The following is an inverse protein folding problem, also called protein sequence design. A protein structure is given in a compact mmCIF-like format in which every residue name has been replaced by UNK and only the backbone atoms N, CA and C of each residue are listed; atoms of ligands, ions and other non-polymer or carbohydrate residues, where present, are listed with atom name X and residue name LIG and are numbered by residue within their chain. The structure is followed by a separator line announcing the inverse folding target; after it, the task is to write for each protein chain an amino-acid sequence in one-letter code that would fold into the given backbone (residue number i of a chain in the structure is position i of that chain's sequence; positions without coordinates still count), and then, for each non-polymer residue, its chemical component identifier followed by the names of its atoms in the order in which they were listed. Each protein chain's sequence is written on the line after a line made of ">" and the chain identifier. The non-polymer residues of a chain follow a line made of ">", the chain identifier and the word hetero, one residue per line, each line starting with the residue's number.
data_IF_505645367214
#
_entry.id   IF_505645367214
#
_cell.length_a   1.000
_cell.length_b   1.000
_cell.length_c   1.000
_cell.angle_alpha   90.00
_cell.angle_beta   90.00
_cell.angle_gamma   90.00
#
_symmetry.space_group_name_H-M   'P 1'
#
loop_
_entity.id
_entity.type
_entity.pdbx_description
1 polymer ?
#
# COMPACT_ATOMS: atom_id res chain seq x y z
N UNK A 1 -4.01 27.40 -10.54
CA UNK A 1 -3.70 27.26 -8.83
C UNK A 1 -3.44 25.93 -8.91
N UNK A 2 -2.71 25.83 -8.79
CA UNK A 2 -1.44 24.47 -8.73
C UNK A 2 -1.91 23.80 -7.59
N UNK A 3 -2.79 22.70 -7.39
CA UNK A 3 -2.77 21.88 -6.31
C UNK A 3 -1.06 20.75 -6.26
N UNK A 4 -0.91 21.50 -5.05
CA UNK A 4 0.07 20.39 -4.51
C UNK A 4 -0.70 19.26 -4.18
N UNK A 5 -0.16 18.17 -4.70
CA UNK A 5 -1.00 16.89 -4.13
C UNK A 5 -0.18 16.54 -3.16
N UNK A 6 -0.67 16.78 -1.70
CA UNK A 6 0.41 16.69 -0.49
C UNK A 6 0.48 14.85 -0.14
N UNK A 7 1.77 14.80 -0.20
CA UNK A 7 2.42 13.76 -0.16
C UNK A 7 2.80 14.08 1.26
N UNK A 8 1.75 14.39 2.13
CA UNK A 8 1.68 15.12 3.73
C UNK A 8 0.83 14.33 4.58
N UNK A 9 1.35 13.20 4.85
CA UNK A 9 0.00 12.64 6.01
C UNK A 9 1.26 11.40 6.14
N UNK A 10 2.50 10.77 5.97
CA UNK A 10 3.33 10.38 7.26
C UNK A 10 4.57 11.10 7.40
N UNK A 11 5.06 11.91 6.38
CA UNK A 11 5.60 12.98 6.78
C UNK A 11 6.24 13.67 8.03
N UNK A 12 4.71 13.84 8.36
CA UNK A 12 4.66 15.40 9.71
C UNK A 12 5.51 14.78 10.98
N UNK A 13 5.43 13.57 11.55
CA UNK A 13 6.53 12.91 12.10
C UNK A 13 7.77 13.08 12.33
N UNK A 14 9.03 13.72 10.66
CA UNK A 14 10.22 13.58 11.03
C UNK A 14 10.07 14.94 10.14
N UNK A 15 10.04 15.76 10.55
CA UNK A 15 11.08 17.18 10.39
C UNK A 15 11.96 17.44 11.40
N UNK A 16 12.46 16.38 11.65
CA UNK A 16 14.01 17.05 12.88
C UNK A 16 15.44 15.71 11.90
N UNK A 17 15.35 15.48 10.75
CA UNK A 17 16.92 15.28 10.09
C UNK A 17 17.43 16.36 10.21
N UNK A 18 18.23 17.03 11.12
CA UNK A 18 19.45 17.16 11.15
C UNK A 18 20.34 17.27 10.39
N UNK A 19 20.19 17.80 8.93
CA UNK A 19 21.26 17.45 8.08
C UNK A 19 23.04 17.70 8.91
N UNK A 20 23.86 15.74 8.86
CA UNK A 20 24.49 14.91 9.32
C UNK A 20 25.38 15.89 8.59
N UNK A 21 25.88 16.85 7.76
CA UNK A 21 26.65 16.32 6.75
C UNK A 21 28.12 15.73 7.14
N UNK A 22 27.94 13.84 6.58
CA UNK A 22 28.95 13.14 7.01
C UNK A 22 30.43 13.75 5.88
N UNK A 23 30.78 14.10 6.88
CA UNK A 23 32.33 14.24 6.55
C UNK A 23 33.27 12.67 6.26
N UNK A 24 32.28 12.08 5.64
CA UNK A 24 32.83 10.19 4.89
C UNK A 24 32.77 10.46 3.48
N UNK A 25 33.70 9.54 3.43
CA UNK A 25 33.47 8.99 1.83
C UNK A 25 32.12 8.69 1.48
N UNK A 26 31.86 8.78 0.41
CA UNK A 26 30.78 9.09 -0.24
C UNK A 26 30.07 7.20 -0.36
N UNK A 27 28.67 6.90 -0.11
CA UNK A 27 27.89 5.88 0.23
C UNK A 27 28.46 4.90 -0.92
N UNK A 28 28.50 3.81 -0.62
CA UNK A 28 29.00 2.41 -1.73
C UNK A 28 27.58 2.67 -2.57
N UNK A 29 27.64 2.89 -4.02
CA UNK A 29 26.52 2.44 -4.76
C UNK A 29 26.33 0.94 -4.94
N UNK A 30 25.24 0.27 -4.63
CA UNK A 30 25.52 -1.11 -5.06
C UNK A 30 24.72 -1.02 -6.22
N UNK A 31 24.38 -1.59 -7.35
CA UNK A 31 23.82 -1.84 -8.15
C UNK A 31 22.14 -2.74 -7.95
N UNK A 32 23.08 -3.63 -7.14
CA UNK A 32 21.78 -5.04 -7.13
C UNK A 32 20.81 -4.54 -6.60
N UNK A 33 21.38 -4.11 -5.16
CA UNK A 33 20.29 -2.95 -4.20
C UNK A 33 19.87 -2.34 -4.91
N UNK A 34 20.29 -1.06 -5.99
CA UNK A 34 19.34 0.24 -6.35
C UNK A 34 17.99 -0.68 -7.44
N UNK A 35 18.57 -1.98 -8.14
CA UNK A 35 17.51 -2.19 -8.89
C UNK A 35 16.72 -2.62 -8.26
N UNK A 36 16.61 -3.58 -6.84
CA UNK A 36 16.07 -4.02 -5.80
C UNK A 36 15.13 -2.89 -5.47
N UNK A 37 15.36 -1.89 -5.10
CA UNK A 37 14.58 -0.39 -4.97
C UNK A 37 14.07 0.09 -6.18
N UNK A 38 14.50 -0.17 -7.40
CA UNK A 38 13.39 0.10 -8.73
C UNK A 38 12.28 -0.62 -8.29
N UNK A 39 12.75 -2.38 -8.06
CA UNK A 39 11.38 -2.60 -8.54
C UNK A 39 10.75 -2.57 -7.16
N UNK A 40 10.66 -2.46 -6.04
CA UNK A 40 9.93 -2.16 -5.00
C UNK A 40 9.12 -1.13 -4.70
N UNK A 41 9.48 0.18 -5.30
CA UNK A 41 8.66 1.27 -5.19
C UNK A 41 7.84 1.55 -7.13
N UNK A 42 7.36 2.69 -6.75
CA UNK A 42 6.46 2.53 -7.90
C UNK A 42 7.01 3.60 -9.58
N UNK A 43 6.94 2.74 -10.28
CA UNK A 43 7.51 2.54 -11.30
C UNK A 43 7.39 3.84 -12.10
N UNK A 44 8.05 4.42 -12.84
CA UNK A 44 7.87 5.72 -13.76
C UNK A 44 9.21 5.59 -14.10
N UNK A 45 9.00 5.94 -15.79
CA UNK A 45 9.85 5.81 -16.75
C UNK A 45 10.82 6.94 -16.47
N UNK A 46 12.35 7.23 -16.89
CA UNK A 46 13.55 7.56 -16.33
C UNK A 46 13.86 7.90 -14.72
N UNK A 47 13.25 7.15 -13.99
CA UNK A 47 13.59 7.04 -12.77
C UNK A 47 14.73 6.87 -12.56
N UNK A 48 16.17 7.39 -11.88
CA UNK A 48 17.44 7.42 -11.08
C UNK A 48 17.10 7.35 -9.85
N UNK A 49 18.24 6.11 -9.49
CA UNK A 49 18.47 5.91 -8.19
C UNK A 49 19.73 6.07 -7.52
N UNK A 50 19.55 7.15 -6.07
CA UNK A 50 20.97 7.49 -5.55
C UNK A 50 20.94 6.70 -4.38
N UNK A 51 21.61 5.86 -3.27
CA UNK A 51 22.17 5.57 -2.09
C UNK A 51 22.92 6.91 -1.52
N UNK A 52 22.39 7.96 -0.91
CA UNK A 52 23.13 9.29 -0.06
C UNK A 52 23.44 9.16 1.15
N UNK A 53 22.82 7.99 2.11
CA UNK A 53 23.48 7.88 3.35
C UNK A 53 23.05 5.84 3.28
N UNK A 54 23.85 5.30 4.17
CA UNK A 54 23.87 4.01 4.64
C UNK A 54 24.28 4.22 5.76
N UNK A 55 23.88 4.46 6.67
CA UNK A 55 24.13 4.02 8.57
C UNK A 55 23.80 2.71 9.04
N UNK A 56 25.41 2.14 9.78
CA UNK A 56 25.04 1.37 10.37
C UNK A 56 24.06 1.12 11.85
N UNK A 57 23.58 0.64 12.31
CA UNK A 57 23.35 0.36 14.14
C UNK A 57 23.65 -1.18 14.08
N UNK A 58 23.76 -1.18 15.57
CA UNK A 58 24.51 -2.66 16.09
C UNK A 58 23.66 -3.06 17.15
N UNK A 59 23.16 -4.09 17.31
CA UNK A 59 22.25 -4.89 18.12
C UNK A 59 22.68 -5.83 18.91
N UNK A 60 21.93 -6.52 20.05
CA UNK A 60 23.15 -7.86 20.50
C UNK A 60 23.14 -8.73 19.44
N UNK A 61 21.21 -8.53 19.03
CA UNK A 61 21.44 -9.72 17.60
C UNK A 61 22.05 -9.58 16.25
N UNK A 62 22.49 -8.17 16.38
CA UNK A 62 23.53 -8.20 15.39
C UNK A 62 23.31 -6.84 14.66
N UNK A 63 23.11 -6.61 13.54
CA UNK A 63 23.47 -5.02 12.71
C UNK A 63 22.49 -5.24 11.80
N UNK A 64 21.84 -3.91 11.62
CA UNK A 64 21.17 -3.10 10.28
C UNK A 64 21.61 -2.03 9.98
N UNK A 65 20.93 -1.90 8.85
CA UNK A 65 21.35 -0.50 8.12
C UNK A 65 20.20 0.21 7.87
N UNK A 66 20.37 1.85 8.25
CA UNK A 66 19.26 2.69 7.30
C UNK A 66 19.68 3.31 6.37
N UNK A 67 19.27 3.10 5.28
CA UNK A 67 19.49 3.39 3.71
C UNK A 67 18.69 4.37 3.42
N UNK A 68 19.17 5.78 3.05
CA UNK A 68 18.33 6.81 2.39
C UNK A 68 18.92 6.83 0.85
N UNK A 69 17.88 6.28 0.21
CA UNK A 69 17.39 6.50 -1.31
C UNK A 69 16.96 7.88 -1.79
N UNK A 70 17.77 8.65 -2.57
CA UNK A 70 17.18 9.42 -3.41
C UNK A 70 16.85 9.06 -4.59
N UNK A 71 15.55 9.51 -4.88
CA UNK A 71 15.18 9.05 -6.39
C UNK A 71 14.80 10.55 -7.19
N UNK A 72 15.14 10.69 -8.22
CA UNK A 72 14.98 11.03 -9.17
C UNK A 72 14.23 11.10 -10.34
N UNK A 73 13.40 11.94 -11.01
CA UNK A 73 12.67 11.15 -11.86
C UNK A 73 12.23 12.57 -12.98
N UNK A 74 12.10 12.66 -14.46
CA UNK A 74 11.35 13.65 -14.97
C UNK A 74 10.32 14.21 -14.19
N UNK A 75 9.51 13.46 -14.18
CA UNK A 75 8.15 14.53 -13.16
C UNK A 75 8.58 14.66 -11.44
N UNK A 76 8.84 15.85 -11.05
CA UNK A 76 8.96 16.29 -10.37
C UNK A 76 8.13 15.75 -9.30
N UNK A 77 6.71 15.43 -9.12
CA UNK A 77 6.19 14.39 -8.37
C UNK A 77 6.46 13.12 -7.75
N UNK A 78 7.33 12.59 -8.17
CA UNK A 78 7.62 11.27 -7.93
C UNK A 78 9.56 11.40 -7.40
N UNK A 79 10.25 12.85 -7.61
CA UNK A 79 10.98 13.09 -6.84
C UNK A 79 11.34 12.94 -5.35
N UNK A 80 12.49 12.55 -4.82
CA UNK A 80 12.19 12.22 -3.34
C UNK A 80 13.41 11.51 -2.43
N UNK A 81 13.54 11.47 -1.14
CA UNK A 81 14.25 10.58 -0.63
C UNK A 81 13.25 9.92 0.26
N UNK A 82 14.01 8.59 0.26
CA UNK A 82 12.80 7.72 0.75
C UNK A 82 14.12 7.13 2.08
N UNK A 83 13.78 6.38 2.64
CA UNK A 83 14.66 5.91 4.15
C UNK A 83 14.34 4.18 3.75
N UNK A 84 15.20 3.20 4.34
CA UNK A 84 14.98 1.64 3.76
C UNK A 84 15.96 1.20 4.83
N UNK A 85 15.18 0.34 5.58
CA UNK A 85 15.57 -0.50 6.74
C UNK A 85 16.21 -1.99 6.40
N UNK A 86 17.94 -2.05 6.20
CA UNK A 86 18.02 -3.58 6.13
C UNK A 86 18.08 -4.04 7.74
N UNK A 87 17.68 -5.36 7.44
CA UNK A 87 17.98 -6.24 8.88
C UNK A 87 18.80 -6.90 8.25
N UNK A 88 20.03 -7.08 8.40
CA UNK A 88 21.61 -8.22 7.56
C UNK A 88 21.34 -9.45 8.41
N UNK A 89 20.78 -9.93 9.95
CA UNK A 89 20.14 -10.75 10.27
C UNK A 89 19.37 -12.22 9.34
N UNK A 90 17.86 -11.17 9.74
CA UNK A 90 16.64 -11.50 9.54
C UNK A 90 16.52 -11.82 7.51
N UNK A 91 17.40 -11.12 6.88
CA UNK A 91 17.81 -10.90 5.23
C UNK A 91 16.29 -10.12 4.94
N UNK A 92 16.01 -9.19 5.82
CA UNK A 92 14.81 -8.55 5.46
C UNK A 92 15.01 -6.91 4.78
N UNK A 93 14.38 -5.95 3.90
CA UNK A 93 14.30 -5.19 3.76
C UNK A 93 12.82 -4.16 4.06
N UNK A 94 12.94 -3.57 4.94
CA UNK A 94 11.52 -2.56 4.72
C UNK A 94 11.44 -1.58 4.49
N UNK A 95 10.49 -1.26 4.19
CA UNK A 95 10.17 0.00 3.18
C UNK A 95 9.03 0.67 3.82
N UNK A 96 9.60 2.22 4.01
CA UNK A 96 8.32 2.83 5.05
C UNK A 96 9.09 4.03 5.73
N UNK A 97 8.08 4.47 6.73
CA UNK A 97 8.44 5.56 7.58
C UNK A 97 9.95 4.79 8.88
N UNK A 98 10.73 5.00 8.94
CA UNK A 98 11.79 4.38 10.30
C UNK A 98 11.92 6.47 11.33
N UNK A 99 11.17 5.97 12.17
CA UNK A 99 11.04 6.88 13.23
C UNK A 99 11.80 6.99 14.46
N UNK A 100 12.84 8.00 14.56
CA UNK A 100 13.88 7.46 15.84
C UNK A 100 12.45 7.50 17.24
N UNK A 101 13.10 6.60 18.52
CA UNK A 101 12.49 6.13 19.29
C UNK A 101 12.97 7.44 20.12
N UNK A 102 12.37 7.99 21.65
CA UNK A 102 12.88 8.44 22.32
C UNK A 102 14.01 7.52 23.70
N UNK A 103 14.78 8.14 24.10
CA UNK A 103 16.16 7.04 24.72
C UNK A 103 15.31 6.25 25.64
N UNK A 104 15.71 5.37 25.05
CA UNK A 104 15.10 3.97 26.44
C UNK A 104 16.00 4.13 27.35
N UNK A 105 15.83 4.22 28.81
CA UNK A 105 16.83 4.19 29.95
C UNK A 105 17.07 2.52 30.62
N UNK A 106 16.45 1.33 29.79
CA UNK A 106 16.65 -0.17 30.32
C UNK A 106 18.02 -0.13 29.56
N UNK A 107 18.14 -1.67 30.69
CA UNK A 107 18.80 -2.50 29.70
C UNK A 107 17.90 -3.08 28.85
N UNK A 108 18.86 -3.47 27.70
CA UNK A 108 18.23 -3.83 26.65
C UNK A 108 17.66 -5.20 26.62
N UNK A 109 16.68 -5.32 27.37
CA UNK A 109 15.97 -6.69 27.12
C UNK A 109 14.55 -6.58 26.89
N UNK A 110 14.53 -7.83 25.85
CA UNK A 110 13.12 -7.58 24.78
C UNK A 110 12.01 -7.52 25.13
N UNK A 111 11.57 -8.25 26.34
CA UNK A 111 10.43 -8.11 27.20
C UNK A 111 10.21 -5.91 27.65
N UNK A 112 11.44 -5.66 27.81
CA UNK A 112 10.86 -4.25 28.38
C UNK A 112 10.70 -3.48 27.44
N UNK A 113 11.71 -3.45 26.32
CA UNK A 113 11.29 -2.89 25.14
C UNK A 113 10.33 -3.10 24.58
N UNK A 114 9.62 -4.47 24.65
CA UNK A 114 8.30 -4.43 24.04
C UNK A 114 6.86 -3.93 25.01
N UNK A 115 7.32 -4.26 26.45
CA UNK A 115 6.70 -3.30 26.86
C UNK A 115 6.59 -1.42 26.85
N UNK A 116 7.62 -1.15 27.11
CA UNK A 116 7.63 0.38 25.90
C UNK A 116 7.08 0.53 24.65
N UNK A 117 7.46 0.03 23.51
CA UNK A 117 6.64 0.12 22.45
C UNK A 117 5.10 -0.35 22.53
N UNK A 118 4.76 -0.87 23.15
CA UNK A 118 2.93 -1.53 23.61
C UNK A 118 2.55 0.09 24.46
N UNK A 119 3.31 0.59 25.22
CA UNK A 119 3.22 1.84 25.63
C UNK A 119 3.17 3.40 24.60
N UNK A 120 3.57 3.23 24.23
CA UNK A 120 4.28 4.39 23.19
C UNK A 120 4.15 4.64 21.86
N UNK A 121 4.04 3.45 21.20
CA UNK A 121 3.70 4.01 19.69
C UNK A 121 2.19 3.79 19.47
N UNK A 122 1.29 3.31 19.86
CA UNK A 122 -0.21 3.47 19.90
C UNK A 122 -0.35 4.92 20.14
N UNK A 123 -0.04 5.65 21.66
CA UNK A 123 -0.01 6.74 22.17
C UNK A 123 0.65 7.77 20.95
N UNK A 124 1.84 8.12 20.33
CA UNK A 124 2.50 8.92 19.37
C UNK A 124 1.67 8.48 18.01
N UNK A 125 0.86 7.68 17.61
CA UNK A 125 -0.07 7.50 16.05
C UNK A 125 -0.91 7.55 16.29
N UNK A 126 -2.11 8.07 17.69
CA UNK A 126 -2.97 8.69 18.54
C UNK A 126 -2.87 9.87 17.83
N UNK A 127 -1.67 11.16 18.34
CA UNK A 127 -1.39 11.73 18.47
C UNK A 127 -1.03 12.60 17.17
N UNK A 128 -0.39 12.23 16.41
CA UNK A 128 0.20 12.18 15.27
C UNK A 128 -0.77 12.40 14.01
N UNK A 129 -1.18 10.98 13.94
CA UNK A 129 -2.14 10.27 12.98
C UNK A 129 -3.64 9.82 13.03
N UNK A 130 -3.91 10.65 14.57
CA UNK A 130 -5.23 9.94 14.80
C UNK A 130 -5.66 8.49 14.84
N UNK A 131 -5.13 7.68 14.80
CA UNK A 131 -5.09 6.07 14.51
C UNK A 131 -5.30 5.21 15.75
N UNK A 132 -5.99 4.67 16.14
CA UNK A 132 -6.28 4.48 17.05
C UNK A 132 -5.39 2.47 16.87
N UNK A 133 -4.85 2.46 17.50
CA UNK A 133 -3.93 1.12 17.15
C UNK A 133 -3.50 0.24 18.61
N UNK A 134 -3.17 -0.89 18.14
CA UNK A 134 -2.36 -1.62 19.34
C UNK A 134 -1.59 -2.30 18.84
N UNK A 135 -0.20 -2.89 19.63
CA UNK A 135 0.64 -3.86 19.04
C UNK A 135 0.04 -5.31 19.40
N UNK A 136 0.75 -5.88 18.59
CA UNK A 136 0.08 -7.12 18.55
C UNK A 136 1.82 -8.22 18.22
N UNK A 137 2.41 -8.51 19.51
CA UNK A 137 3.42 -9.39 19.48
C UNK A 137 3.47 -11.23 18.54
N UNK A 138 2.24 -11.53 18.61
CA UNK A 138 1.95 -12.75 17.80
C UNK A 138 2.20 -12.86 16.24
N UNK A 139 2.48 -13.98 15.93
CA UNK A 139 3.02 -14.22 14.85
C UNK A 139 3.19 -13.52 13.74
N UNK A 140 4.38 -12.73 13.73
CA UNK A 140 4.77 -11.23 13.24
C UNK A 140 4.97 -11.53 12.03
N UNK A 141 5.11 -10.68 11.09
CA UNK A 141 5.36 -10.39 9.61
C UNK A 141 6.33 -11.35 9.06
N UNK A 142 7.17 -11.19 10.16
CA UNK A 142 8.49 -11.71 9.18
C UNK A 142 9.13 -12.13 10.68
N UNK A 143 10.61 -12.98 10.56
CA UNK A 143 11.09 -13.33 11.62
C UNK A 143 11.96 -12.08 12.17
N UNK A 144 12.22 -12.56 13.24
CA UNK A 144 13.29 -11.65 14.28
C UNK A 144 14.34 -11.43 13.81
N UNK A 145 15.07 -10.48 14.26
CA UNK A 145 16.70 -10.47 13.65
C UNK A 145 16.89 -8.65 14.52
N UNK A 146 17.92 -8.23 13.83
CA UNK A 146 18.17 -7.24 14.24
C UNK A 146 17.51 -5.98 14.73
N UNK A 147 16.32 -6.71 13.85
CA UNK A 147 14.68 -6.02 14.68
C UNK A 147 13.85 -6.74 14.77
N UNK A 148 13.04 -6.80 15.61
CA UNK A 148 11.89 -6.93 16.48
C UNK A 148 10.47 -7.07 15.33
N UNK A 149 10.18 -7.73 15.14
CA UNK A 149 8.89 -7.57 14.15
C UNK A 149 7.53 -7.63 14.95
N UNK A 150 6.28 -7.09 14.81
CA UNK A 150 5.07 -7.05 15.12
C UNK A 150 3.92 -6.31 14.23
N UNK A 151 2.68 -6.60 14.29
CA UNK A 151 1.71 -6.09 13.71
C UNK A 151 0.75 -5.12 14.48
N UNK A 152 1.04 -3.88 13.89
CA UNK A 152 0.23 -2.87 14.20
C UNK A 152 -1.21 -3.25 13.54
N UNK A 153 -1.99 -3.43 14.91
CA UNK A 153 -3.75 -3.08 14.73
C UNK A 153 -4.35 -2.18 14.59
N UNK A 154 -4.79 -1.72 13.37
CA UNK A 154 -5.41 -0.69 13.38
C UNK A 154 -6.93 -0.75 13.32
N UNK A 155 -7.77 0.56 14.45
CA UNK A 155 -9.19 0.31 14.04
C UNK A 155 -9.54 1.08 13.15
N UNK A 156 -10.40 0.76 12.21
CA UNK A 156 -11.13 1.26 10.79
C UNK A 156 -12.03 2.37 11.23
N UNK A 157 -12.66 1.59 12.76
CA UNK A 157 -13.89 2.21 13.03
C UNK A 157 -15.47 1.27 12.63
N UNK A 158 -14.57 0.16 11.75
CA UNK A 158 -15.89 -1.01 11.23
C UNK A 158 -15.06 -2.37 11.81
N UNK A 159 -14.00 -2.32 12.28
CA UNK A 159 -13.20 -3.54 13.25
C UNK A 159 -11.37 -3.20 12.82
N UNK A 160 -10.74 -3.93 12.82
CA UNK A 160 -9.19 -4.09 12.70
C UNK A 160 -8.71 -4.73 11.21
N UNK A 161 -7.40 -3.85 10.96
CA UNK A 161 -6.60 -4.23 9.81
C UNK A 161 -5.58 -4.41 10.75
N UNK A 162 -4.38 -4.66 9.90
CA UNK A 162 -2.89 -4.97 10.34
C UNK A 162 -1.90 -4.47 9.37
N UNK A 163 -1.04 -3.68 9.89
CA UNK A 163 -0.37 -3.09 9.08
C UNK A 163 1.51 -3.65 9.97
N UNK A 164 2.72 -4.22 8.77
CA UNK A 164 3.69 -4.58 9.37
C UNK A 164 4.71 -3.84 9.61
N UNK A 165 4.82 -3.74 11.22
CA UNK A 165 5.81 -2.55 11.67
C UNK A 165 7.05 -3.82 12.52
N UNK A 166 7.87 -2.99 12.92
CA UNK A 166 8.98 -3.30 13.88
C UNK A 166 10.08 -2.39 14.47
N UNK A 167 10.61 -3.02 15.14
CA UNK A 167 12.09 -1.69 16.42
C UNK A 167 12.78 -2.42 16.24
N UNK A 168 14.12 -1.70 16.30
CA UNK A 168 15.53 -2.01 16.45
C UNK A 168 15.42 -2.63 17.41
N UNK A 169 16.53 -3.65 17.88
CA UNK A 169 16.57 -4.79 18.99
C UNK A 169 17.48 -3.25 19.97
N UNK A 170 18.23 -2.52 19.95
CA UNK A 170 18.41 -1.03 20.49
C UNK A 170 17.17 -0.29 20.84
N UNK A 171 16.32 -0.67 20.39
CA UNK A 171 15.20 0.36 20.97
C UNK A 171 15.18 1.99 19.68
N UNK A 172 16.76 2.26 19.08
CA UNK A 172 16.86 3.37 18.69
C UNK A 172 15.63 3.65 17.44
N UNK A 173 14.76 2.73 16.75
CA UNK A 173 13.91 3.18 15.40
C UNK A 173 12.71 2.51 15.78
N UNK A 174 11.88 2.85 15.75
CA UNK A 174 10.52 2.09 14.98
C UNK A 174 10.34 2.21 13.35
N UNK A 175 9.90 1.14 12.64
CA UNK A 175 9.76 0.89 11.10
C UNK A 175 7.99 0.74 10.73
N UNK A 176 7.76 1.33 10.21
CA UNK A 176 6.20 1.14 9.86
C UNK A 176 6.08 1.04 8.44
N UNK A 177 5.56 0.07 8.02
CA UNK A 177 5.70 -0.74 6.33
C UNK A 177 5.71 -1.57 6.37
N UNK A 178 5.54 -2.33 4.98
CA UNK A 178 6.13 -3.52 4.06
C UNK A 178 7.51 -3.84 4.43
N UNK A 179 7.27 -5.23 4.68
CA UNK A 179 8.60 -5.95 4.67
C UNK A 179 8.55 -6.90 3.26
N UNK A 180 9.84 -7.14 3.65
CA UNK A 180 10.32 -8.73 2.10
C UNK A 180 11.77 -8.57 2.51
N UNK A 181 11.52 -9.81 1.56
CA UNK A 181 13.06 -10.76 1.54
C UNK A 181 14.20 -10.41 1.02
N UNK A 182 15.42 -9.94 1.68
CA UNK A 182 16.29 -9.09 0.81
C UNK A 182 16.76 -9.64 -0.78
N UNK A 183 16.20 -10.79 -1.25
CA UNK A 183 16.55 -11.63 -2.37
C UNK A 183 15.48 -12.00 -2.82
N UNK A 184 14.06 -11.33 -2.79
CA UNK A 184 12.94 -11.70 -3.12
C UNK A 184 12.76 -11.11 -4.83
N UNK A 185 12.46 -11.25 -5.77
CA UNK A 185 12.15 -10.62 -6.95
C UNK A 185 10.73 -10.59 -6.93
N UNK A 186 10.57 -9.06 -6.51
CA UNK A 186 9.38 -8.44 -5.80
C UNK A 186 8.07 -8.40 -6.84
N UNK A 187 8.77 -8.13 -8.16
CA UNK A 187 7.59 -8.05 -9.53
C UNK A 187 6.95 -9.25 -9.27
N UNK A 188 7.48 -10.34 -9.49
CA UNK A 188 7.09 -11.55 -9.88
C UNK A 188 6.24 -11.98 -8.70
N UNK A 189 6.69 -11.66 -7.14
CA UNK A 189 6.58 -12.27 -5.95
C UNK A 189 4.94 -11.56 -5.81
N UNK A 190 4.87 -10.58 -6.09
CA UNK A 190 3.09 -9.52 -6.62
C UNK A 190 2.38 -10.01 -7.62
N UNK A 191 3.14 -10.19 -8.60
CA UNK A 191 2.21 -10.85 -9.74
C UNK A 191 1.45 -11.97 -9.11
N UNK A 192 2.41 -13.06 -9.11
CA UNK A 192 1.98 -14.44 -8.69
C UNK A 192 0.99 -13.95 -7.08
N UNK A 193 1.22 -13.49 -6.20
CA UNK A 193 0.40 -13.17 -5.26
C UNK A 193 -1.02 -12.72 -5.56
N UNK A 194 -0.68 -11.50 -6.59
CA UNK A 194 -2.15 -11.09 -6.78
C UNK A 194 -3.24 -12.00 -7.86
N UNK A 195 -2.56 -12.23 -8.44
CA UNK A 195 -2.94 -13.44 -9.61
C UNK A 195 -3.48 -14.24 -8.93
N UNK A 196 -3.26 -15.47 -8.09
CA UNK A 196 -4.17 -16.02 -7.15
C UNK A 196 -4.84 -15.91 -6.26
N UNK A 197 -5.19 -14.49 -5.23
CA UNK A 197 -5.65 -13.77 -4.52
C UNK A 197 -6.93 -13.62 -4.82
N UNK A 198 -8.18 -14.66 -4.02
CA UNK A 198 -9.85 -14.22 -3.76
C UNK A 198 -9.89 -12.97 -4.00
N UNK A 199 -9.20 -12.10 -3.20
CA UNK A 199 -9.53 -10.30 -2.67
C UNK A 199 -9.70 -9.45 -4.18
N UNK A 200 -9.09 -9.89 -5.16
CA UNK A 200 -8.70 -9.40 -6.74
C UNK A 200 -9.89 -9.73 -7.40
N UNK A 201 -11.19 -9.04 -7.42
CA UNK A 201 -12.19 -9.00 -7.89
C UNK A 201 -12.16 -8.60 -9.47
N UNK A 202 -11.94 -9.70 -10.47
CA UNK A 202 -11.60 -9.28 -12.19
C UNK A 202 -12.91 -9.13 -12.64
N UNK A 203 -12.57 -7.79 -13.53
CA UNK A 203 -13.88 -7.12 -13.55
C UNK A 203 -13.82 -7.52 -15.40
N UNK A 204 -15.04 -7.44 -16.47
CA UNK A 204 -14.59 -7.58 -17.69
C UNK A 204 -13.85 -8.90 -18.31
N UNK A 205 -15.07 -9.89 -19.04
CA UNK A 205 -14.25 -10.51 -19.61
C UNK A 205 -13.02 -10.95 -20.05
N UNK A 206 -12.11 -10.62 -19.15
CA UNK A 206 -10.63 -10.58 -19.29
C UNK A 206 -10.20 -12.12 -19.14
N UNK A 207 -10.28 -12.62 -20.45
CA UNK A 207 -9.17 -13.61 -20.63
C UNK A 207 -8.47 -14.26 -20.02
N UNK A 208 -8.73 -14.93 -19.33
CA UNK A 208 -7.85 -15.88 -18.02
C UNK A 208 -6.28 -15.94 -18.56
N UNK A 209 -6.35 -15.62 -19.76
CA UNK A 209 -4.95 -15.75 -20.61
C UNK A 209 -4.46 -14.42 -21.22
N UNK A 210 -4.84 -13.60 -20.41
CA UNK A 210 -4.46 -11.65 -20.98
C UNK A 210 -2.81 -11.75 -20.74
N UNK A 211 -1.92 -11.37 -21.37
CA UNK A 211 -0.58 -11.41 -21.17
C UNK A 211 -0.37 -10.39 -19.90
N UNK A 212 -1.32 -9.61 -19.79
CA UNK A 212 -1.18 -8.40 -18.83
C UNK A 212 -1.99 -8.17 -17.67
N UNK A 213 -1.67 -8.69 -16.32
CA UNK A 213 -2.96 -8.11 -15.15
C UNK A 213 -2.28 -6.49 -14.95
N UNK A 214 -3.49 -5.94 -14.32
CA UNK A 214 -3.68 -4.60 -14.03
C UNK A 214 -4.77 -4.88 -12.61
N UNK A 215 -3.93 -4.79 -11.54
CA UNK A 215 -5.34 -4.81 -10.11
C UNK A 215 -4.51 -3.30 -9.67
N UNK A 216 -5.92 -2.77 -9.23
CA UNK A 216 -6.25 -1.35 -9.18
C UNK A 216 -6.31 -1.91 -7.38
N UNK A 217 -5.41 -1.26 -6.80
CA UNK A 217 -5.84 -0.77 -5.49
C UNK A 217 -7.04 0.61 -5.04
N UNK A 218 -7.86 0.70 -4.58
CA UNK A 218 -9.11 1.88 -5.26
C UNK A 218 -10.30 2.09 -4.55
N UNK A 219 -10.20 3.22 -4.15
CA UNK A 219 -11.10 3.83 -2.99
C UNK A 219 -12.60 4.33 -3.98
N UNK A 220 -13.84 4.48 -4.00
CA UNK A 220 -14.74 4.62 -4.28
C UNK A 220 -14.78 6.75 -4.17
N UNK A 221 -14.45 6.85 -2.43
CA UNK A 221 -14.69 8.14 -2.43
C UNK A 221 -13.42 8.97 -2.44
N UNK A 222 -12.22 8.06 -3.37
CA UNK A 222 -11.16 8.86 -3.35
C UNK A 222 -10.92 9.65 -4.56
N UNK A 223 -11.24 11.23 -4.83
CA UNK A 223 -11.15 11.83 -6.41
C UNK A 223 -9.68 11.57 -7.72
N UNK A 224 -8.99 11.22 -6.98
CA UNK A 224 -7.79 10.74 -7.83
C UNK A 224 -8.10 9.45 -8.40
N UNK A 225 -8.68 8.38 -7.52
CA UNK A 225 -9.80 7.42 -8.43
C UNK A 225 -10.35 7.71 -9.44
N UNK A 226 -11.18 8.31 -9.02
CA UNK A 226 -12.17 9.05 -9.95
C UNK A 226 -11.69 9.42 -11.33
N UNK A 227 -10.21 10.55 -11.09
CA UNK A 227 -10.04 10.80 -11.83
C UNK A 227 -9.62 10.28 -13.19
N UNK A 228 -8.72 8.87 -12.16
CA UNK A 228 -7.58 7.98 -13.26
C UNK A 228 -8.74 7.07 -13.71
N UNK A 229 -9.52 6.76 -13.57
CA UNK A 229 -10.56 5.65 -14.04
C UNK A 229 -10.84 5.42 -15.66
N UNK A 230 -11.15 6.85 -16.19
CA UNK A 230 -11.07 7.05 -17.74
C UNK A 230 -10.10 6.34 -18.24
N UNK A 231 -9.00 6.96 -17.92
CA UNK A 231 -7.53 6.55 -18.61
C UNK A 231 -7.41 5.06 -18.23
N UNK A 232 -7.81 4.34 -16.73
CA UNK A 232 -7.37 3.36 -17.20
C UNK A 232 -8.18 2.40 -17.92
N UNK A 233 -9.32 2.56 -18.31
CA UNK A 233 -10.68 1.90 -18.86
C UNK A 233 -9.84 2.35 -20.54
N UNK A 234 -9.47 3.16 -20.75
CA UNK A 234 -9.05 3.37 -22.33
C UNK A 234 -7.75 2.53 -22.43
N UNK A 235 -7.34 2.38 -21.64
CA UNK A 235 -5.60 1.92 -21.88
C UNK A 235 -5.86 0.70 -21.90
N UNK A 236 -6.84 -0.28 -20.96
CA UNK A 236 -7.95 -1.41 -20.57
C UNK A 236 -8.11 -1.98 -22.11
N UNK A 237 -9.10 -1.02 -22.59
CA UNK A 237 -9.90 -1.12 -24.01
C UNK A 237 -8.83 -0.97 -25.10
N UNK A 238 -7.99 -0.41 -25.18
CA UNK A 238 -7.07 -0.47 -26.29
C UNK A 238 -6.20 -1.48 -26.35
N UNK A 239 -6.05 -1.77 -25.07
CA UNK A 239 -4.55 -3.05 -25.11
C UNK A 239 -5.54 -4.20 -25.78
N UNK A 240 -6.67 -4.51 -26.61
CA UNK A 240 -7.33 -5.11 -27.72
C UNK A 240 -7.18 -6.87 -26.79
N UNK A 241 -7.47 -6.92 -25.46
CA UNK A 241 -7.57 -8.42 -24.79
C UNK A 241 -6.14 -8.21 -24.56
N UNK A 242 -5.06 -7.74 -24.34
CA UNK A 242 -3.72 -8.32 -24.14
C UNK A 242 -3.56 -7.82 -22.66
N UNK A 243 -4.57 -6.94 -21.79
CA UNK A 243 -4.70 -6.85 -20.66
C UNK A 243 -5.78 -6.83 -19.89
N UNK A 244 -5.52 -7.40 -19.16
CA UNK A 244 -6.60 -7.58 -17.88
C UNK A 244 -7.03 -6.68 -16.72
N UNK A 245 -8.03 -5.81 -16.45
CA UNK A 245 -8.15 -5.26 -15.35
C UNK A 245 -8.97 -6.14 -14.02
N UNK A 246 -8.42 -5.67 -12.79
CA UNK A 246 -9.34 -6.17 -11.17
C UNK A 246 -9.42 -5.19 -10.12
N UNK A 247 -9.56 -5.05 -9.43
CA UNK A 247 -9.99 -4.34 -8.07
C UNK A 247 -9.88 -4.96 -6.84
N UNK A 248 -9.26 -4.30 -6.09
CA UNK A 248 -9.67 -4.39 -4.68
C UNK A 248 -9.51 -3.13 -4.20
N UNK A 249 -10.58 -3.29 -3.19
CA UNK A 249 -11.00 -1.94 -2.37
C UNK A 249 -9.86 -1.85 -1.17
N UNK A 250 -9.78 -0.53 -1.26
CA UNK A 250 -8.60 0.39 -0.60
C UNK A 250 -9.06 1.18 0.31
N UNK A 251 -10.28 1.37 1.05
CA UNK A 251 -10.78 2.53 1.75
C UNK A 251 -10.23 3.13 2.47
N UNK A 252 -9.50 4.09 2.75
CA UNK A 252 -8.70 5.72 3.30
C UNK A 252 -9.75 6.29 4.11
N UNK A 253 -10.05 5.13 5.20
CA UNK A 253 -11.12 5.63 6.69
C UNK A 253 -11.16 6.87 7.11
N UNK A 254 -9.49 7.39 7.27
CA UNK A 254 -8.83 8.31 7.70
C UNK A 254 -9.01 10.15 7.39
N UNK A 255 -9.47 9.79 5.77
CA UNK A 255 -10.02 10.76 5.26
C UNK A 255 -11.14 10.60 4.22
N UNK A 256 -11.87 9.90 4.29
CA UNK A 256 -12.60 9.52 3.21
C UNK A 256 -13.91 8.59 4.10
N UNK A 257 -15.03 9.47 4.53
CA UNK A 257 -15.64 8.75 5.71
C UNK A 257 -17.18 8.05 5.31
N UNK A 258 -16.81 7.82 3.98
CA UNK A 258 -17.91 7.00 3.68
C UNK A 258 -17.30 5.74 2.51
N UNK A 259 -15.96 5.85 2.47
CA UNK A 259 -15.15 4.65 2.12
C UNK A 259 -15.38 3.26 1.79
N UNK A 260 -15.65 2.81 3.78
CA UNK A 260 -15.48 1.77 3.66
C UNK A 260 -16.85 1.06 3.65
N UNK A 261 -18.04 2.01 3.72
CA UNK A 261 -19.62 1.90 3.20
C UNK A 261 -19.55 1.43 1.50
N UNK A 262 -18.71 2.19 0.86
CA UNK A 262 -18.86 1.80 -0.37
C UNK A 262 -18.18 0.23 -0.66
N UNK A 263 -17.03 0.39 0.19
CA UNK A 263 -16.23 -0.45 0.22
C UNK A 263 -17.09 -2.10 0.01
N UNK A 264 -17.71 -1.85 1.57
CA UNK A 264 -18.27 -2.84 1.77
C UNK A 264 -19.19 -3.53 0.66
N UNK A 265 -20.00 -2.37 0.30
CA UNK A 265 -20.98 -2.57 -0.95
C UNK A 265 -20.56 -3.12 -2.28
N UNK A 266 -19.35 -3.12 -2.69
CA UNK A 266 -18.37 -3.51 -3.76
C UNK A 266 -18.65 -5.19 -3.59
N UNK A 267 -17.85 -5.50 -2.11
CA UNK A 267 -17.97 -6.72 -1.62
C UNK A 267 -19.07 -7.61 -2.06
N UNK A 268 -20.65 -6.80 -1.39
CA UNK A 268 -21.49 -7.33 -1.45
C UNK A 268 -22.22 -7.67 -3.06
N UNK A 269 -21.80 -6.89 -3.80
CA UNK A 269 -22.52 -7.01 -5.17
C UNK A 269 -21.39 -8.21 -6.16
N UNK A 270 -20.26 -7.35 -6.15
CA UNK A 270 -19.22 -8.59 -6.41
C UNK A 270 -19.46 -10.31 -5.80
N UNK A 271 -19.67 -10.34 -5.17
CA UNK A 271 -20.23 -12.04 -4.53
C UNK A 271 -21.22 -12.22 -5.25
N UNK A 272 -22.10 -11.37 -5.70
CA UNK A 272 -23.39 -12.32 -6.29
C UNK A 272 -22.94 -12.09 -8.38
N UNK A 273 -22.50 -10.78 -8.35
CA UNK A 273 -21.97 -10.91 -9.75
C UNK A 273 -20.61 -9.89 -10.16
N UNK A 274 -19.54 -10.48 -10.18
CA UNK A 274 -18.28 -9.84 -10.33
C UNK A 274 -18.50 -8.43 -11.63
N UNK A 275 -19.05 -8.73 -13.18
CA UNK A 275 -19.28 -8.18 -13.62
C UNK A 275 -19.79 -6.93 -13.37
N UNK A 276 -20.70 -6.62 -12.28
CA UNK A 276 -21.64 -5.58 -11.82
C UNK A 276 -20.48 -4.67 -10.87
N UNK A 277 -19.18 -4.69 -10.72
CA UNK A 277 -18.43 -3.81 -9.77
C UNK A 277 -18.26 -3.05 -11.03
N UNK A 278 -17.62 -2.91 -12.62
CA UNK A 278 -17.48 -1.69 -12.64
C UNK A 278 -18.76 -1.06 -13.19
N UNK A 279 -19.74 -1.22 -13.16
CA UNK A 279 -20.93 -0.39 -13.38
C UNK A 279 -21.52 0.34 -11.87
N UNK A 280 -21.32 -0.14 -10.93
CA UNK A 280 -21.30 0.23 -9.20
C UNK A 280 -20.17 1.44 -9.38
N UNK A 281 -19.28 0.94 -9.75
CA UNK A 281 -18.25 1.97 -9.48
C UNK A 281 -17.69 3.01 -10.09
N UNK A 282 -18.52 3.22 -11.63
CA UNK A 282 -18.69 4.10 -12.37
C UNK A 282 -20.00 4.88 -11.74
N UNK A 283 -21.02 4.31 -11.44
CA UNK A 283 -22.09 4.87 -10.62
C UNK A 283 -21.59 6.09 -9.64
N UNK A 284 -20.76 5.06 -8.66
CA UNK A 284 -20.37 5.69 -7.73
C UNK A 284 -19.44 7.01 -7.94
N UNK A 285 -18.79 7.15 -8.45
CA UNK A 285 -17.52 8.17 -9.43
C UNK A 285 -18.78 9.33 -9.94
N UNK A 286 -19.91 9.01 -10.80
CA UNK A 286 -20.80 10.30 -11.23
C UNK A 286 -21.49 10.81 -9.88
N UNK A 287 -21.60 9.88 -8.88
CA UNK A 287 -22.46 10.41 -7.81
C UNK A 287 -21.37 11.15 -6.51
N UNK A 288 -19.95 10.77 -6.51
CA UNK A 288 -18.64 11.32 -6.11
C UNK A 288 -19.03 12.51 -5.22
N UNK A 289 -18.89 13.19 -5.86
CA UNK A 289 -19.01 14.49 -5.15
C UNK A 289 -20.53 15.21 -4.26
N UNK A 290 -21.10 14.73 -4.61
CA UNK A 290 -22.56 14.58 -4.39
C UNK A 290 -22.87 14.23 -2.53
N UNK A 291 -22.33 13.02 -2.66
CA UNK A 291 -22.03 11.53 -2.23
C UNK A 291 -22.49 12.07 -0.52
N UNK A 292 -23.68 11.78 0.31
CA UNK A 292 -22.77 11.69 1.33
C UNK A 292 -22.90 10.37 2.20
N UNK A 293 -22.33 10.39 3.40
CA UNK A 293 -22.35 8.93 4.03
C UNK A 293 -23.71 7.96 4.43
N UNK A 294 -24.92 9.00 4.76
CA UNK A 294 -26.22 8.58 4.63
C UNK A 294 -26.93 7.98 3.14
N UNK A 295 -26.23 8.59 2.23
CA UNK A 295 -27.03 8.04 0.96
C UNK A 295 -26.26 6.59 0.47
N UNK A 296 -24.82 6.28 0.69
CA UNK A 296 -24.49 5.31 0.21
C UNK A 296 -25.32 3.87 0.40
N UNK A 297 -25.86 3.79 1.29
CA UNK A 297 -26.81 2.75 1.72
C UNK A 297 -27.84 2.53 0.70
N UNK A 298 -29.02 3.55 0.79
CA UNK A 298 -29.79 3.55 0.09
C UNK A 298 -29.12 3.67 -1.58
N UNK A 299 -28.42 4.32 -2.09
CA UNK A 299 -27.76 4.01 -3.30
C UNK A 299 -27.71 2.78 -4.30
N UNK A 300 -26.46 2.17 -2.92
CA UNK A 300 -26.14 0.65 -3.09
C UNK A 300 -27.77 -0.52 -3.34
N UNK A 301 -28.71 -0.07 -2.28
CA UNK A 301 -29.61 -1.00 -2.93
C UNK A 301 -30.73 -1.07 -3.90
N UNK A 302 -30.74 0.63 -4.22
CA UNK A 302 -31.28 1.15 -5.91
C UNK A 302 -30.16 0.30 -7.06
N UNK A 303 -28.85 -0.08 -7.10
CA UNK A 303 -28.07 -0.53 -8.12
C UNK A 303 -28.44 -1.91 -8.08
N UNK A 304 -28.68 -2.74 -7.03
CA UNK A 304 -28.72 -4.05 -6.23
C UNK A 304 -30.24 -4.59 -7.14
N UNK A 305 -31.32 -3.73 -6.62
CA UNK A 305 -32.89 -3.94 -6.85
C UNK A 305 -32.62 -3.86 -8.94
N UNK A 306 -32.27 -2.34 -9.36
CA UNK A 306 -31.95 -2.43 -10.84
C UNK A 306 -31.78 -3.17 -11.40
N UNK A 307 -29.96 -4.09 -11.26
CA UNK A 307 -29.60 -5.31 -11.57
C UNK A 307 -30.23 -6.61 -11.46
N UNK A 308 -31.17 -6.82 -10.52
CA UNK A 308 -32.15 -7.87 -10.44
C UNK A 308 -31.43 -8.86 -9.32
N UNK A 309 -30.19 -8.19 -8.30
CA UNK A 309 -29.24 -9.02 -7.46
C UNK A 309 -30.41 -8.74 -6.06
N UNK A 310 -30.01 -10.31 -5.57
CA UNK A 310 -30.84 -10.27 -4.51
C UNK A 310 -30.42 -9.69 -3.64
N UNK A 311 -31.94 -8.99 -2.99
CA UNK A 311 -31.57 -7.87 -1.82
C UNK A 311 -31.19 -8.49 -0.45
N UNK A 312 -31.98 -9.76 -0.80
CA UNK A 312 -31.77 -10.14 1.05
C UNK A 312 -30.45 -11.11 1.18
N UNK A 313 -29.71 -11.46 0.65
CA UNK A 313 -28.22 -11.56 -0.03
C UNK A 313 -27.44 -10.47 0.33
N UNK A 314 -27.91 -9.30 -0.54
CA UNK A 314 -27.22 -7.85 -0.13
C UNK A 314 -27.04 -7.34 1.30
N UNK A 315 -28.03 -7.51 2.02
CA UNK A 315 -28.72 -6.73 3.44
C UNK A 315 -28.30 -7.52 4.10
N UNK A 316 -27.92 -9.02 4.27
CA UNK A 316 -27.47 -10.25 4.89
C UNK A 316 -25.64 -10.15 5.03
N UNK A 317 -25.11 -9.34 3.89
CA UNK A 317 -24.09 -9.15 3.39
C UNK A 317 -23.24 -7.91 4.08
N UNK A 318 -24.07 -6.40 3.61
CA UNK A 318 -23.49 -5.11 3.68
C UNK A 318 -23.50 -4.85 5.51
N UNK A 319 -22.14 -4.47 5.54
CA UNK A 319 -22.00 -3.73 6.70
C UNK A 319 -22.02 -5.00 7.77
N UNK A 320 -22.47 -6.38 7.17
CA UNK A 320 -21.90 -7.88 8.53
C UNK A 320 -20.78 -8.22 8.28
N UNK A 321 -20.41 -9.48 8.81
CA UNK A 321 -19.28 -9.96 9.34
C UNK A 321 -18.21 -10.53 7.87
N UNK A 322 -19.51 -11.33 6.59
CA UNK A 322 -18.58 -11.16 5.43
C UNK A 322 -17.89 -10.23 4.56
N UNK A 323 -18.07 -9.18 5.00
CA UNK A 323 -18.17 -7.69 4.03
C UNK A 323 -16.89 -7.26 4.74
N UNK A 324 -17.15 -7.09 5.84
CA UNK A 324 -16.07 -6.50 7.08
C UNK A 324 -14.94 -7.13 6.79
N UNK A 325 -14.82 -8.67 6.98
CA UNK A 325 -13.56 -9.32 6.87
C UNK A 325 -13.28 -9.35 5.53
N UNK A 326 -14.29 -9.12 4.45
CA UNK A 326 -13.34 -9.27 3.20
C UNK A 326 -12.61 -8.05 3.23
N UNK A 327 -12.92 -6.37 3.53
CA UNK A 327 -12.18 -5.25 3.34
C UNK A 327 -11.65 -5.01 4.12
N UNK A 328 -11.37 -5.84 5.51
CA UNK A 328 -10.41 -5.49 6.36
C UNK A 328 -9.23 -6.46 5.69
N UNK A 329 -9.21 -7.95 4.80
CA UNK A 329 -8.43 -8.84 4.41
C UNK A 329 -8.34 -7.93 3.14
N UNK A 330 -8.69 -7.00 2.33
CA UNK A 330 -8.10 -6.30 1.54
C UNK A 330 -7.25 -5.17 2.09
N UNK A 331 -7.70 -4.65 2.76
CA UNK A 331 -6.45 -3.65 3.43
C UNK A 331 -5.40 -4.05 4.36
N UNK A 332 -5.45 -5.05 4.74
CA UNK A 332 -4.20 -6.27 5.15
C UNK A 332 -3.12 -6.53 4.19
N UNK A 333 -4.08 -7.33 2.96
CA UNK A 333 -3.35 -7.50 1.58
C UNK A 333 -2.43 -5.75 0.71
N UNK A 334 -3.18 -4.74 0.95
CA UNK A 334 -2.45 -3.28 0.64
C UNK A 334 -1.07 -2.87 1.09
N UNK A 335 -1.37 -3.02 2.57
CA UNK A 335 -0.67 -2.84 3.60
C UNK A 335 1.06 -3.94 3.29
N UNK A 336 0.44 -5.22 3.25
CA UNK A 336 1.39 -6.23 3.11
C UNK A 336 2.13 -5.70 1.71
N UNK A 337 1.60 -5.29 0.66
CA UNK A 337 2.00 -5.02 -0.70
C UNK A 337 3.02 -3.54 -0.87
N UNK A 338 2.87 -3.01 0.24
CA UNK A 338 3.10 -1.36 0.66
C UNK A 338 2.20 -0.29 -0.23
N UNK A 339 0.77 -0.60 -0.16
CA UNK A 339 0.08 0.16 -0.62
C UNK A 339 -0.47 1.37 0.71
N UNK A 340 -0.24 2.44 0.17
CA UNK A 340 -0.29 3.48 0.78
C UNK A 340 -1.31 4.76 0.75
N UNK A 341 -1.42 4.81 -0.43
CA UNK A 341 -2.39 5.71 -1.30
C UNK A 341 -3.27 5.15 -2.72
N UNK A 342 -4.18 5.31 -2.73
CA UNK A 342 -5.05 5.31 -4.24
C UNK A 342 -5.29 6.59 -4.94
N UNK A 343 -5.41 6.37 -6.49
CA UNK A 343 -4.91 4.44 -6.61
C UNK A 343 -3.64 4.02 -6.80
N UNK A 344 -3.57 2.77 -6.47
CA UNK A 344 -2.03 2.10 -6.81
C UNK A 344 -2.59 1.03 -7.45
N UNK A 345 -1.85 1.27 -8.71
CA UNK A 345 -1.80 -0.37 -9.50
C UNK A 345 -0.66 -1.38 -9.65
N UNK A 346 -1.12 -2.39 -9.75
CA UNK A 346 0.08 -3.35 -9.74
C UNK A 346 -0.36 -3.72 -11.23
N UNK A 347 0.80 -3.78 -12.06
CA UNK A 347 0.74 -3.75 -13.56
C UNK A 347 1.85 -5.34 -13.69
N UNK A 348 1.33 -6.58 -14.10
CA UNK A 348 2.34 -7.71 -13.95
C UNK A 348 3.12 -7.78 -12.52
N UNK A 349 2.82 -7.17 -11.64
CA UNK A 349 3.66 -6.97 -9.82
C UNK A 349 4.35 -5.05 -9.76
N UNK A 350 4.36 -4.76 -11.10
CA UNK A 350 5.60 -3.77 -10.95
C UNK A 350 3.92 -2.38 -10.31
N UNK A 351 4.79 -1.52 -9.41
CA UNK A 351 3.83 -0.43 -8.38
C UNK A 351 3.51 0.10 -9.29
N UNK A 352 2.56 0.87 -9.84
CA UNK A 352 2.15 2.38 -10.57
C UNK A 352 1.33 2.98 -10.10
N UNK A 353 2.16 4.43 -9.63
CA UNK A 353 1.07 5.61 -8.50
C UNK A 353 1.05 6.57 -10.05
N UNK A 354 0.07 7.14 -9.98
CA UNK A 354 -0.58 8.11 -11.48
C UNK A 354 -0.18 7.31 -12.79
N UNK A 355 -1.45 7.43 -13.49
CA UNK A 355 -1.34 6.21 -14.62
C UNK A 355 -1.25 7.76 -15.55
N UNK A 356 -0.65 7.37 -16.55
CA UNK A 356 -0.04 8.69 -17.54
C UNK A 356 -0.75 8.37 -19.40
N UNK A 357 -1.35 8.87 -19.54
CA UNK A 357 -1.55 8.45 -21.47
C UNK A 357 -0.52 8.21 -22.32
N UNK A 358 0.44 9.04 -21.63
CA UNK A 358 1.89 9.35 -22.81
C UNK A 358 2.59 7.47 -22.55
N UNK A 359 2.94 7.38 -21.43
CA UNK A 359 3.89 5.81 -21.01
C UNK A 359 2.95 5.13 -20.99
N UNK A 360 2.11 5.10 -20.47
CA UNK A 360 1.88 4.00 -19.78
C UNK A 360 0.59 2.38 -20.15
N UNK A 361 0.36 2.91 -22.09
CA UNK A 361 -0.03 1.96 -23.35
C UNK A 361 1.03 1.56 -23.62
N UNK A 362 2.41 2.05 -23.75
CA UNK A 362 3.84 1.49 -24.13
C UNK A 362 4.08 0.61 -22.79
N UNK A 363 3.80 1.12 -21.83
CA UNK A 363 4.32 0.15 -20.87
C UNK A 363 3.14 -1.19 -20.94
N UNK A 364 2.16 -1.51 -21.13
CA UNK A 364 1.68 -2.77 -21.35
C UNK A 364 1.95 -3.44 -22.72
N UNK A 365 2.24 -2.57 -23.96
CA UNK A 365 2.94 -3.43 -24.76
C UNK A 365 4.25 -3.81 -24.89
N UNK A 366 4.54 -3.61 -23.98
CA UNK A 366 6.34 -3.83 -23.11
C UNK A 366 6.05 -5.39 -22.32
N UNK A 367 5.46 -5.33 -21.77
CA UNK A 367 5.07 -6.56 -20.45
C UNK A 367 4.20 -7.62 -21.36
N UNK A 368 3.39 -7.04 -22.09
CA UNK A 368 2.76 -8.54 -23.28
C UNK A 368 3.79 -8.64 -24.14
N UNK A 369 4.94 -8.24 -24.68
CA UNK A 369 5.66 -8.63 -25.45
C UNK A 369 6.65 -9.44 -24.61
N UNK A 370 6.83 -9.39 -22.88
CA UNK A 370 7.22 -10.31 -22.21
C UNK A 370 8.68 -9.55 -21.84
N UNK A 371 8.74 -7.81 -21.88
CA UNK A 371 9.68 -7.12 -21.91
C UNK A 371 9.52 -6.73 -20.46
N UNK A 372 10.62 -6.12 -19.90
CA UNK A 372 10.33 -5.38 -18.74
C UNK A 372 9.73 -3.83 -18.88
N UNK A 373 9.14 -2.94 -18.25
CA UNK A 373 8.75 -1.86 -19.13
C UNK A 373 9.97 -0.58 -18.81
#
# INVERSE_FOLDING_TARGET
>A
MTHRCQWVLLGALIAATAGHAADGPPPVQDPGFLRYIERAVAYYPDSTFRITSNDRGRTPAGSYRLVEVERASASDQLSGSMTVVVDDVADSVWFGSAAKMPAFDGAIDPTALRTFVDQFLPEALRGSLRLNTTVDWNDPPFRAGALLPFWLRIDSGYGEYRKAAAVTADGAYAVLGPVFPSDADLVRYRHELLGKSELVVWDRGAAESAPVSIVEFSDLECPACRHRWPLIREAVDGADGRAKHGMVSFPLTTIHPWAFRAASASWCISAQSPTLLLPFKELFYELQTAMEISQVAPTARDFVAANGLDEAAFNSCYLKQPSLDAVHRQLTLGQELGVNATPTYFVNGWVVQGVDPEWFPGMIDRLAAGEEP
#
